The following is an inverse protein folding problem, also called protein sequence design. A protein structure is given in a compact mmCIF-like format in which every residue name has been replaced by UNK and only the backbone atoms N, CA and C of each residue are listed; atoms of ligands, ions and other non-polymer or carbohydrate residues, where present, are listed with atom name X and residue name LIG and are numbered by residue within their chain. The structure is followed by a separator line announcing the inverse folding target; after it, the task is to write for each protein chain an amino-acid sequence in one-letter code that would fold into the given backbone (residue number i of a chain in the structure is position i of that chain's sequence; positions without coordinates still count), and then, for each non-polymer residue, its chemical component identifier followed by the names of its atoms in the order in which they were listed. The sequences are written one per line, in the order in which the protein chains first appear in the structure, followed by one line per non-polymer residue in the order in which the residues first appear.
data_IF_598461859217
#
_entry.id   IF_598461859217
#
_cell.length_a   1.000
_cell.length_b   1.000
_cell.length_c   1.000
_cell.angle_alpha   90.00
_cell.angle_beta   90.00
_cell.angle_gamma   90.00
#
_symmetry.space_group_name_H-M   'P 1'
#
loop_
_entity.id
_entity.type
_entity.pdbx_description
1 polymer ?
#
# COMPACT_ATOMS: atom_id res chain seq x y z
N UNK A 1 -70.04 0.78 -30.44
CA UNK A 1 -70.74 0.05 -32.13
C UNK A 1 -68.92 -0.31 -32.50
N UNK A 2 -68.41 -1.44 -32.60
CA UNK A 2 -66.75 -1.83 -33.53
C UNK A 2 -65.81 -0.66 -33.16
N UNK A 3 -64.66 -1.47 -32.78
CA UNK A 3 -64.07 -2.93 -33.19
C UNK A 3 -62.90 -3.08 -33.78
N UNK A 4 -61.48 -3.42 -32.73
CA UNK A 4 -60.03 -3.66 -33.06
C UNK A 4 -59.69 -3.80 -34.60
N UNK A 5 -58.93 -3.92 -34.89
CA UNK A 5 -57.97 -4.64 -34.74
C UNK A 5 -56.49 -4.05 -34.87
N UNK A 6 -55.24 -4.37 -34.27
CA UNK A 6 -54.60 -4.87 -33.88
C UNK A 6 -54.69 -6.04 -34.88
N UNK A 7 -53.69 -5.62 -36.06
CA UNK A 7 -53.32 -6.83 -37.27
C UNK A 7 -51.53 -6.09 -38.06
N UNK A 8 -51.11 -5.10 -37.35
CA UNK A 8 -49.88 -4.88 -37.57
C UNK A 8 -48.63 -5.82 -37.28
N UNK A 9 -48.32 -6.41 -35.37
CA UNK A 9 -47.59 -7.14 -35.04
C UNK A 9 -47.05 -8.16 -35.21
N UNK A 10 -47.62 -8.92 -36.47
CA UNK A 10 -47.33 -10.08 -36.57
C UNK A 10 -46.65 -10.32 -37.97
N UNK A 11 -45.96 -9.79 -38.87
CA UNK A 11 -45.67 -10.06 -40.09
C UNK A 11 -44.22 -9.39 -40.11
N UNK A 12 -43.00 -9.41 -39.21
CA UNK A 12 -41.73 -9.34 -39.05
C UNK A 12 -40.85 -10.32 -38.53
N UNK A 13 -41.66 -11.49 -37.53
CA UNK A 13 -41.03 -12.80 -37.11
C UNK A 13 -41.15 -13.89 -38.07
N UNK A 14 -40.63 -13.91 -39.13
CA UNK A 14 -40.41 -14.92 -40.33
C UNK A 14 -39.34 -14.87 -40.59
N UNK A 15 -37.96 -15.28 -40.70
CA UNK A 15 -37.07 -15.51 -42.08
C UNK A 15 -35.47 -14.77 -41.86
N UNK A 16 -34.97 -15.48 -41.04
CA UNK A 16 -33.71 -15.65 -40.72
C UNK A 16 -32.79 -17.29 -39.59
N UNK A 17 -33.69 -18.21 -40.47
CA UNK A 17 -33.05 -19.25 -40.13
C UNK A 17 -32.27 -19.90 -41.27
N UNK A 18 -31.05 -20.61 -41.22
CA UNK A 18 -30.71 -21.09 -42.07
C UNK A 18 -29.29 -20.14 -42.53
N UNK A 19 -27.88 -19.70 -41.61
CA UNK A 19 -26.91 -20.36 -42.29
C UNK A 19 -25.80 -20.22 -41.00
N UNK A 20 -25.65 -21.62 -40.50
CA UNK A 20 -24.31 -21.83 -38.90
C UNK A 20 -24.35 -23.34 -38.95
N UNK A 21 -23.98 -24.27 -39.71
CA UNK A 21 -23.30 -25.23 -39.60
C UNK A 21 -22.28 -25.44 -39.77
N UNK A 22 -20.95 -24.76 -38.96
CA UNK A 22 -20.24 -25.70 -38.83
C UNK A 22 -19.01 -25.37 -37.71
N UNK A 23 -18.84 -25.87 -36.89
CA UNK A 23 -17.55 -25.91 -35.96
C UNK A 23 -18.25 -25.55 -34.36
N UNK A 24 -19.19 -26.52 -33.62
CA UNK A 24 -18.82 -26.56 -32.24
C UNK A 24 -17.65 -27.23 -32.16
N UNK A 25 -16.62 -26.10 -31.94
CA UNK A 25 -15.69 -26.35 -31.32
C UNK A 25 -16.06 -26.63 -29.69
N UNK A 26 -15.97 -27.89 -29.40
CA UNK A 26 -16.61 -27.89 -27.61
C UNK A 26 -14.88 -28.52 -27.16
N UNK A 27 -15.20 -26.76 -26.77
CA UNK A 27 -14.13 -25.98 -25.37
C UNK A 27 -14.68 -27.25 -24.01
N UNK A 28 -12.76 -28.25 -24.51
CA UNK A 28 -12.99 -28.75 -23.33
C UNK A 28 -12.68 -27.61 -22.17
N UNK A 29 -13.59 -27.82 -20.51
CA UNK A 29 -12.80 -27.08 -19.76
C UNK A 29 -11.77 -27.84 -19.08
N UNK A 30 -10.89 -27.52 -19.30
CA UNK A 30 -9.51 -27.68 -19.26
C UNK A 30 -8.73 -27.32 -20.21
N UNK A 31 -7.33 -26.92 -20.28
CA UNK A 31 -6.28 -26.62 -20.71
C UNK A 31 -6.25 -25.00 -21.56
N UNK A 32 -7.17 -23.99 -21.53
CA UNK A 32 -6.88 -22.05 -21.25
C UNK A 32 -5.51 -22.38 -20.60
N UNK A 33 -4.74 -22.85 -20.35
CA UNK A 33 -2.95 -22.38 -19.11
C UNK A 33 -2.38 -21.67 -20.71
N UNK A 34 -2.86 -20.11 -20.84
CA UNK A 34 -2.12 -19.61 -21.35
C UNK A 34 -0.42 -19.40 -21.03
N UNK A 35 0.31 -19.57 -21.73
CA UNK A 35 1.51 -20.07 -21.42
C UNK A 35 2.20 -18.40 -20.47
N UNK A 36 1.43 -18.86 -19.36
CA UNK A 36 2.47 -17.57 -18.20
C UNK A 36 4.22 -17.67 -18.38
N UNK A 37 4.66 -16.83 -18.67
CA UNK A 37 6.14 -16.49 -19.00
C UNK A 37 6.58 -16.88 -17.61
N UNK A 38 7.33 -18.04 -17.25
CA UNK A 38 7.80 -18.05 -15.41
C UNK A 38 8.55 -16.81 -15.33
N UNK A 39 9.09 -16.24 -16.25
CA UNK A 39 10.15 -14.83 -15.67
C UNK A 39 9.18 -13.58 -15.64
N UNK A 40 7.69 -13.80 -16.14
CA UNK A 40 6.62 -12.58 -15.95
C UNK A 40 6.35 -13.21 -14.52
N UNK A 41 5.61 -14.39 -13.95
CA UNK A 41 5.14 -14.56 -12.88
C UNK A 41 6.39 -14.25 -12.13
N UNK A 42 7.47 -14.58 -11.98
CA UNK A 42 9.03 -14.65 -10.94
C UNK A 42 8.46 -12.74 -10.93
N UNK A 43 8.65 -12.02 -11.82
CA UNK A 43 8.53 -10.31 -11.68
C UNK A 43 6.98 -9.62 -10.83
N UNK A 44 5.76 -10.89 -11.28
CA UNK A 44 4.96 -10.17 -10.68
C UNK A 44 4.96 -10.49 -8.79
N UNK A 45 5.52 -11.27 -8.49
CA UNK A 45 5.50 -11.90 -7.17
C UNK A 45 6.68 -10.77 -6.16
N UNK A 46 8.00 -10.36 -6.82
CA UNK A 46 8.87 -9.30 -6.67
C UNK A 46 7.86 -8.01 -6.50
N UNK A 47 7.69 -7.82 -7.48
CA UNK A 47 6.58 -6.24 -7.75
C UNK A 47 5.61 -6.54 -6.44
N UNK A 48 4.77 -7.63 -6.39
CA UNK A 48 4.21 -7.84 -5.15
C UNK A 48 4.49 -7.86 -3.85
N UNK A 49 5.76 -8.54 -3.72
CA UNK A 49 6.01 -8.18 -2.31
C UNK A 49 7.01 -6.96 -1.86
N UNK A 50 7.54 -6.63 -2.93
CA UNK A 50 7.46 -4.88 -2.73
C UNK A 50 6.75 -3.73 -2.55
N UNK A 51 5.37 -4.04 -2.87
CA UNK A 51 3.78 -3.21 -2.84
C UNK A 51 3.86 -3.66 -1.19
N UNK A 52 3.43 -5.26 -0.60
CA UNK A 52 3.06 -5.42 0.30
C UNK A 52 4.37 -5.48 1.30
N UNK A 53 5.39 -5.16 1.43
CA UNK A 53 6.56 -4.30 2.64
C UNK A 53 5.89 -2.59 1.81
N UNK A 54 5.95 -2.10 1.62
CA UNK A 54 5.56 -0.97 1.47
C UNK A 54 4.94 -0.22 2.42
N UNK A 55 3.27 -1.73 1.99
CA UNK A 55 2.54 -1.25 3.18
C UNK A 55 2.51 -1.32 4.75
N UNK A 56 2.95 -2.33 4.87
CA UNK A 56 3.73 -2.86 6.30
C UNK A 56 4.38 -1.22 6.44
N UNK A 57 5.06 -0.81 5.67
CA UNK A 57 6.10 0.02 6.44
C UNK A 57 5.22 1.10 6.68
N UNK A 58 4.26 2.12 6.14
CA UNK A 58 3.85 2.53 5.79
C UNK A 58 3.05 2.55 7.21
N UNK A 59 2.11 1.61 7.39
CA UNK A 59 1.26 0.82 8.92
C UNK A 59 1.90 1.09 9.95
N UNK A 60 3.44 0.62 9.97
CA UNK A 60 4.39 0.81 11.29
C UNK A 60 4.60 2.08 11.83
N UNK A 61 4.90 2.99 10.35
CA UNK A 61 5.45 4.43 10.51
C UNK A 61 3.87 5.36 11.06
N UNK A 62 2.59 5.10 10.72
CA UNK A 62 1.39 5.71 11.56
C UNK A 62 0.98 5.10 12.49
N UNK A 63 1.37 3.64 12.96
CA UNK A 63 1.11 3.12 14.63
C UNK A 63 2.18 3.73 15.36
N UNK A 64 3.81 3.64 15.36
CA UNK A 64 4.45 4.44 15.98
C UNK A 64 4.00 5.86 15.80
N UNK A 65 3.74 7.07 15.15
CA UNK A 65 3.32 8.07 15.34
C UNK A 65 2.07 8.60 16.37
N UNK A 66 1.47 7.34 16.23
CA UNK A 66 0.46 7.96 17.47
C UNK A 66 0.59 6.95 18.46
N UNK A 67 1.48 6.03 18.85
CA UNK A 67 1.70 5.63 20.05
C UNK A 67 2.93 6.59 20.54
N UNK A 68 3.80 7.60 20.03
CA UNK A 68 4.49 8.46 20.29
C UNK A 68 3.78 9.50 20.84
N UNK A 69 2.36 10.10 20.02
CA UNK A 69 1.94 11.19 20.42
C UNK A 69 1.46 10.87 22.08
N UNK A 70 0.70 9.76 22.00
CA UNK A 70 0.49 9.40 22.91
C UNK A 70 1.38 8.75 24.74
N UNK A 71 2.56 8.58 24.18
CA UNK A 71 3.42 8.36 25.03
C UNK A 71 3.84 9.75 25.27
N UNK A 72 4.27 10.40 24.39
CA UNK A 72 4.50 11.94 25.17
C UNK A 72 3.43 12.73 25.96
N UNK A 73 1.96 12.20 26.08
CA UNK A 73 1.15 12.65 26.81
C UNK A 73 1.31 12.62 28.33
N UNK A 74 2.10 11.15 28.10
CA UNK A 74 2.60 10.41 29.55
C UNK A 74 3.69 10.91 30.24
N UNK A 75 4.19 11.75 29.65
CA UNK A 75 5.66 12.40 30.03
C UNK A 75 6.94 12.18 29.43
N UNK A 76 6.94 11.20 28.36
CA UNK A 76 8.20 11.19 27.44
C UNK A 76 7.63 10.25 26.17
N UNK A 77 8.66 10.29 25.43
CA UNK A 77 8.98 9.56 24.26
C UNK A 77 9.41 8.03 24.68
N UNK A 78 8.34 6.66 23.96
CA UNK A 78 8.88 5.78 24.00
C UNK A 78 10.06 5.51 23.41
N UNK A 79 11.10 4.53 24.28
CA UNK A 79 12.50 4.15 23.35
C UNK A 79 12.57 2.88 22.55
N UNK A 80 11.49 1.93 22.63
CA UNK A 80 11.41 1.24 21.21
C UNK A 80 9.90 0.97 21.16
N UNK A 81 9.89 -0.02 19.96
CA UNK A 81 8.46 -0.38 19.30
C UNK A 81 8.04 -1.50 20.66
N UNK A 82 8.54 -1.97 21.78
CA UNK A 82 7.64 -2.89 22.16
C UNK A 82 7.13 -2.21 23.53
N UNK A 83 7.64 -0.70 23.84
CA UNK A 83 6.93 0.10 24.71
C UNK A 83 5.88 0.62 24.19
N UNK A 84 5.75 0.58 23.22
CA UNK A 84 4.77 1.03 22.31
C UNK A 84 3.21 0.12 22.03
N UNK A 85 3.85 -1.16 22.12
CA UNK A 85 2.94 -2.76 21.99
C UNK A 85 3.07 -2.90 20.75
N UNK A 86 4.09 -2.52 19.82
CA UNK A 86 4.41 -2.58 18.29
C UNK A 86 5.22 -3.65 17.96
N UNK A 87 5.56 -3.99 16.89
CA UNK A 87 6.36 -4.87 16.07
C UNK A 87 6.45 -5.01 15.22
N UNK A 88 7.49 -5.05 14.38
CA UNK A 88 8.14 -5.52 12.98
C UNK A 88 8.11 -7.27 12.38
N UNK A 89 7.73 -7.25 11.37
CA UNK A 89 7.96 -8.89 10.80
C UNK A 89 9.49 -8.72 10.76
N UNK A 90 10.10 -10.07 10.30
CA UNK A 90 11.84 -10.28 9.80
C UNK A 90 11.91 -9.48 8.65
N UNK A 91 10.75 -9.17 7.61
CA UNK A 91 11.15 -8.84 6.26
C UNK A 91 11.43 -7.14 6.15
N UNK A 92 11.69 -6.57 6.81
CA UNK A 92 12.41 -5.09 7.58
C UNK A 92 13.07 -4.60 8.56
N UNK A 93 14.28 -4.17 8.39
CA UNK A 93 15.25 -3.29 9.72
C UNK A 93 14.58 -2.61 10.33
N UNK A 94 14.72 -2.23 11.27
CA UNK A 94 14.21 -1.59 12.55
C UNK A 94 15.02 -0.96 13.05
N UNK A 95 14.99 0.41 13.29
CA UNK A 95 15.74 0.90 14.26
C UNK A 95 15.05 2.34 15.33
N UNK A 96 15.02 2.36 16.40
CA UNK A 96 14.37 3.70 16.81
C UNK A 96 15.52 4.40 17.42
N UNK A 97 15.36 5.64 17.36
CA UNK A 97 16.35 6.54 18.01
C UNK A 97 15.54 7.73 18.85
N UNK A 98 15.51 7.66 20.05
CA UNK A 98 15.13 8.69 21.13
C UNK A 98 16.07 9.57 21.95
N UNK A 99 15.48 10.68 21.55
CA UNK A 99 16.10 12.25 22.22
C UNK A 99 15.22 12.96 23.13
N UNK A 100 15.35 13.79 23.91
CA UNK A 100 14.77 14.36 24.81
C UNK A 100 13.64 15.16 24.07
N UNK A 101 13.58 15.49 22.97
CA UNK A 101 12.48 16.33 22.39
C UNK A 101 12.35 15.76 20.69
N UNK A 102 12.96 14.95 20.59
CA UNK A 102 12.41 14.04 19.22
C UNK A 102 12.58 12.83 19.15
N UNK A 103 11.95 11.73 18.67
CA UNK A 103 11.96 10.08 18.37
C UNK A 103 12.13 10.11 16.81
N UNK A 104 12.49 8.84 16.78
CA UNK A 104 12.49 8.97 14.84
C UNK A 104 12.16 7.38 14.87
N UNK A 105 11.77 6.68 13.92
CA UNK A 105 11.74 5.36 13.64
C UNK A 105 12.33 4.96 12.10
N UNK A 106 13.38 4.40 12.41
CA UNK A 106 13.92 4.37 10.37
C UNK A 106 13.63 2.63 10.33
N UNK A 107 12.73 2.87 8.91
CA UNK A 107 12.15 1.71 8.33
C UNK A 107 13.18 0.93 7.28
N UNK A 108 13.97 0.28 6.80
CA UNK A 108 14.59 -0.08 5.80
C UNK A 108 13.86 -1.76 5.33
N UNK A 109 13.17 -1.91 4.39
CA UNK A 109 12.39 -2.68 4.26
C UNK A 109 13.23 -4.14 3.14
N UNK A 110 13.15 -4.96 3.46
CA UNK A 110 14.26 -6.14 2.75
C UNK A 110 14.08 -6.13 1.04
N UNK A 111 13.15 -5.77 0.73
CA UNK A 111 12.88 -5.92 -0.94
C UNK A 111 12.67 -4.23 -1.57
N UNK A 112 12.70 -3.72 -2.07
CA UNK A 112 12.69 -2.54 -2.92
C UNK A 112 13.80 -1.77 -2.30
N UNK A 113 14.02 -0.19 -3.21
CA UNK A 113 15.24 0.63 -3.03
C UNK A 113 14.68 1.95 -1.90
N UNK A 114 13.37 1.71 -1.39
CA UNK A 114 13.19 3.05 -0.63
C UNK A 114 13.44 2.62 1.01
N UNK A 115 13.85 3.65 1.69
CA UNK A 115 13.50 3.13 3.39
C UNK A 115 13.10 4.48 3.77
N UNK A 116 12.52 4.36 4.73
CA UNK A 116 11.18 5.47 5.75
C UNK A 116 11.90 5.63 6.84
N UNK A 117 11.75 6.82 7.49
CA UNK A 117 11.65 7.84 8.63
C UNK A 117 9.84 8.51 8.89
N UNK A 118 9.84 8.21 10.27
CA UNK A 118 8.81 8.55 10.72
C UNK A 118 9.74 9.41 11.73
N UNK A 119 9.07 10.94 12.32
CA UNK A 119 9.28 11.68 13.06
C UNK A 119 8.99 11.93 13.38
N UNK A 120 9.07 12.43 15.27
CA UNK A 120 7.71 12.87 16.32
C UNK A 120 8.70 13.99 16.61
N UNK A 121 8.34 15.45 17.00
CA UNK A 121 9.22 16.19 17.79
C UNK A 121 8.20 16.89 18.40
N UNK A 122 8.81 17.57 19.68
CA UNK A 122 8.29 18.80 20.60
C UNK A 122 9.14 20.00 20.46
N UNK A 123 8.80 21.32 19.44
CA UNK A 123 9.43 22.25 19.16
C UNK A 123 8.92 23.37 20.06
N UNK A 124 8.80 23.05 21.55
CA UNK A 124 8.60 24.01 22.70
C UNK A 124 7.33 24.41 22.91
N UNK A 125 6.29 23.89 21.50
CA UNK A 125 4.91 24.75 21.69
C UNK A 125 4.15 23.57 21.36
N UNK A 126 4.35 22.84 20.35
CA UNK A 126 3.54 21.39 19.92
C UNK A 126 4.48 20.42 19.82
N UNK A 127 3.80 19.02 19.38
CA UNK A 127 4.10 18.23 18.77
C UNK A 127 4.05 18.32 17.18
N UNK A 128 5.24 18.13 16.44
CA UNK A 128 5.03 18.12 14.80
C UNK A 128 5.40 17.01 14.11
N UNK A 129 5.13 15.91 13.48
CA UNK A 129 5.29 14.74 13.12
C UNK A 129 5.69 15.16 11.15
N UNK A 130 6.43 14.46 10.96
CA UNK A 130 6.83 14.52 9.36
C UNK A 130 7.05 12.72 9.01
N UNK A 131 6.81 11.96 7.79
CA UNK A 131 7.31 11.45 7.32
C UNK A 131 7.91 11.35 6.14
N UNK A 132 8.76 10.70 5.89
CA UNK A 132 9.60 11.03 4.82
C UNK A 132 10.23 9.58 4.25
N UNK A 133 10.38 9.56 2.76
CA UNK A 133 10.75 8.44 2.21
C UNK A 133 12.12 8.91 1.24
N UNK A 134 12.56 7.58 0.71
CA UNK A 134 14.21 8.24 0.14
C UNK A 134 14.75 6.81 0.22
N UNK A 135 15.52 7.13 -0.81
CA UNK A 135 16.96 6.02 -1.13
C UNK A 135 18.15 6.04 -0.17
N UNK A 136 17.93 4.91 0.69
CA UNK A 136 18.94 5.03 1.34
C UNK A 136 20.91 4.99 0.79
N UNK A 137 21.91 5.45 1.32
CA UNK A 137 21.80 5.90 2.60
C UNK A 137 21.36 7.02 3.12
N UNK A 138 20.47 7.35 4.32
CA UNK A 138 19.89 8.58 5.27
C UNK A 138 21.38 9.61 5.39
N UNK A 139 21.17 10.32 5.46
CA UNK A 139 22.01 11.61 5.98
C UNK A 139 22.24 11.14 7.42
N UNK A 140 22.93 11.51 8.58
CA UNK A 140 23.23 10.38 9.95
C UNK A 140 22.87 12.35 10.78
N UNK A 141 23.17 13.53 10.09
CA UNK A 141 23.08 14.76 10.51
C UNK A 141 21.57 15.41 10.11
N UNK A 142 20.60 15.52 10.69
CA UNK A 142 19.24 15.51 10.67
C UNK A 142 18.75 16.46 11.75
N UNK A 143 18.26 17.33 11.15
CA UNK A 143 17.26 18.74 11.78
C UNK A 143 15.74 17.51 12.78
N UNK A 144 15.47 18.09 14.05
CA UNK A 144 14.77 16.93 14.83
C UNK A 144 13.35 17.36 14.11
N UNK A 145 12.91 17.84 13.05
CA UNK A 145 11.64 18.00 12.56
C UNK A 145 11.49 18.06 10.84
N UNK A 146 12.67 17.97 10.15
CA UNK A 146 13.22 17.78 8.82
C UNK A 146 12.87 16.41 8.08
N UNK A 147 12.88 16.07 6.78
CA UNK A 147 13.31 14.90 6.05
C UNK A 147 14.80 14.86 5.62
N UNK A 148 15.27 13.92 5.64
CA UNK A 148 16.34 14.15 5.30
C UNK A 148 16.85 14.26 4.18
N UNK A 149 18.24 14.68 3.63
CA UNK A 149 18.24 15.34 2.43
C UNK A 149 17.82 14.98 1.10
N UNK A 150 17.58 14.94 0.49
CA UNK A 150 17.53 13.89 -1.17
C UNK A 150 16.09 13.65 -0.65
N UNK A 151 15.47 13.18 0.45
CA UNK A 151 14.25 12.55 1.05
C UNK A 151 12.79 13.37 0.60
N UNK A 152 11.54 12.84 0.43
CA UNK A 152 10.60 13.16 -0.01
C UNK A 152 9.52 13.10 1.51
N UNK A 153 9.32 14.18 1.74
CA UNK A 153 7.71 14.40 3.05
C UNK A 153 6.73 13.50 2.31
N UNK A 154 5.72 12.80 2.85
CA UNK A 154 4.76 12.06 2.35
C UNK A 154 3.57 11.96 3.24
N UNK A 155 2.07 12.06 3.40
CA UNK A 155 1.36 12.30 4.12
C UNK A 155 0.68 10.47 4.08
N UNK A 156 0.63 9.92 5.09
CA UNK A 156 -0.42 8.58 5.13
C UNK A 156 -1.19 8.91 5.83
N UNK A 157 -2.20 8.76 4.91
CA UNK A 157 -4.29 9.19 5.36
C UNK A 157 -4.40 8.23 6.42
N UNK A 158 -5.12 9.10 7.46
CA UNK A 158 -5.55 8.61 8.82
C UNK A 158 -6.98 7.93 8.31
N UNK A 159 -7.06 6.77 8.86
CA UNK A 159 -8.31 6.08 8.38
C UNK A 159 -9.30 6.11 9.75
#
# INVERSE_FOLDING_TARGET
MRSLPTAVAALLLGGLGLIATRQTQVFSPGDVGLPMDARLVEQLDDQEATLNQRRQAETLLRAFVRGQLASFYWGQFASSLIDLGLSSDETMDVRVETQASSTRLWLTPKRGSESYVAIVHFNGSKLVRVQCRGLPPASTEQMAAVCPEGWRAFEIPEL
#
